data_IF_434894742172
#
_entry.id   IF_434894742172
#
_cell.length_a   1.000
_cell.length_b   1.000
_cell.length_c   1.000
_cell.angle_alpha   90.00
_cell.angle_beta   90.00
_cell.angle_gamma   90.00
#
_symmetry.space_group_name_H-M   'P 1'
#
loop_
_entity.id
_entity.type
_entity.pdbx_description
1 polymer ?
#
# COMPACT_ATOMS: atom_id res chain seq x y z
N UNK A 1 14.43 16.82 3.11
CA UNK A 1 14.64 17.13 1.80
C UNK A 1 16.00 16.33 1.17
N UNK A 2 15.70 14.72 1.64
CA UNK A 2 17.32 14.17 0.93
C UNK A 2 16.79 12.25 0.33
N UNK A 3 16.09 12.26 -0.05
CA UNK A 3 15.66 10.58 -0.08
C UNK A 3 15.49 10.18 -1.71
N UNK A 4 16.53 11.24 -2.72
CA UNK A 4 15.93 10.87 -4.09
C UNK A 4 17.37 10.60 -4.57
N UNK A 5 18.24 10.46 -4.05
CA UNK A 5 19.59 10.50 -5.15
C UNK A 5 20.30 8.74 -5.34
N UNK A 6 19.72 7.96 -4.87
CA UNK A 6 20.12 6.94 -4.94
C UNK A 6 19.85 5.40 -5.51
N UNK A 7 19.17 5.68 -6.61
CA UNK A 7 18.57 4.84 -7.59
C UNK A 7 18.62 5.35 -8.91
N UNK A 8 19.65 5.63 -9.33
CA UNK A 8 20.23 5.25 -10.75
C UNK A 8 21.95 5.15 -10.70
N UNK A 9 21.79 3.97 -10.21
CA UNK A 9 22.74 3.08 -11.04
C UNK A 9 22.26 2.14 -12.82
N UNK A 10 22.96 2.60 -13.27
CA UNK A 10 23.34 2.11 -14.27
C UNK A 10 23.44 0.70 -14.56
N UNK A 11 22.40 -0.26 -15.31
CA UNK A 11 22.24 -1.62 -15.59
C UNK A 11 22.78 -1.45 -17.03
N UNK A 12 23.98 -2.53 -17.10
CA UNK A 12 24.50 -2.46 -18.33
C UNK A 12 23.51 -3.22 -19.03
N UNK A 13 22.98 -2.85 -20.18
CA UNK A 13 22.11 -4.02 -21.09
C UNK A 13 23.25 -4.69 -21.36
N UNK A 14 22.59 -5.81 -20.95
CA UNK A 14 23.17 -7.42 -21.31
C UNK A 14 22.18 -7.70 -21.97
N UNK A 15 21.84 -7.83 -23.28
CA UNK A 15 20.68 -8.80 -23.64
C UNK A 15 21.18 -10.52 -23.28
N UNK A 16 20.28 -10.94 -22.38
CA UNK A 16 20.70 -12.41 -22.45
C UNK A 16 19.37 -12.41 -22.85
N UNK A 17 18.90 -13.20 -23.48
CA UNK A 17 17.71 -14.11 -23.88
C UNK A 17 17.61 -15.18 -22.72
N UNK A 18 17.18 -15.01 -21.30
CA UNK A 18 16.48 -16.38 -20.53
C UNK A 18 15.51 -17.45 -21.75
N UNK A 19 16.27 -18.88 -21.71
CA UNK A 19 15.21 -19.85 -22.32
C UNK A 19 14.17 -19.15 -21.83
N UNK A 20 12.88 -19.24 -22.75
CA UNK A 20 11.63 -19.83 -22.73
C UNK A 20 10.99 -20.33 -21.76
N UNK A 21 11.61 -21.49 -21.29
CA UNK A 21 11.28 -22.47 -19.82
C UNK A 21 11.09 -22.04 -18.84
N UNK A 22 11.78 -20.87 -18.54
CA UNK A 22 12.26 -20.62 -16.84
C UNK A 22 10.97 -19.10 -16.79
N UNK A 23 10.24 -18.80 -17.79
CA UNK A 23 9.54 -17.66 -17.87
C UNK A 23 8.09 -18.45 -17.70
N UNK A 24 7.64 -19.40 -17.15
CA UNK A 24 6.41 -20.14 -16.64
C UNK A 24 6.72 -19.84 -15.09
N UNK A 25 5.85 -18.81 -14.58
CA UNK A 25 6.03 -18.88 -13.36
C UNK A 25 5.88 -19.72 -12.41
N UNK A 26 6.88 -20.15 -11.82
CA UNK A 26 6.34 -21.32 -10.73
C UNK A 26 5.54 -20.49 -9.62
N UNK A 27 4.38 -21.41 -9.52
CA UNK A 27 3.46 -21.27 -8.47
C UNK A 27 3.68 -22.01 -7.63
N UNK A 28 4.28 -21.52 -6.37
CA UNK A 28 4.57 -22.71 -5.44
C UNK A 28 3.23 -23.64 -4.68
N UNK A 29 3.90 -24.60 -4.93
CA UNK A 29 2.73 -25.21 -4.80
C UNK A 29 2.25 -25.53 -2.86
N UNK A 30 2.95 -25.62 -2.12
CA UNK A 30 2.74 -25.19 -0.72
C UNK A 30 4.00 -24.63 0.25
N UNK A 31 3.43 -23.90 0.89
CA UNK A 31 4.17 -23.75 2.55
C UNK A 31 5.31 -22.78 2.36
N UNK A 32 6.00 -22.51 1.57
CA UNK A 32 7.50 -21.67 1.94
C UNK A 32 7.00 -20.62 1.00
N UNK A 33 7.09 -19.16 1.12
CA UNK A 33 6.90 -18.45 0.49
C UNK A 33 8.43 -17.95 0.12
N UNK A 34 8.73 -17.88 -1.43
CA UNK A 34 9.81 -17.48 -2.16
C UNK A 34 9.88 -15.98 -2.75
N UNK A 35 11.04 -15.68 -2.69
CA UNK A 35 11.19 -14.33 -3.25
C UNK A 35 11.42 -14.45 -4.91
N UNK A 36 11.07 -13.44 -5.46
CA UNK A 36 11.22 -13.45 -6.60
C UNK A 36 13.02 -14.13 -7.16
N UNK A 37 13.54 -13.73 -7.54
CA UNK A 37 14.68 -14.49 -8.17
C UNK A 37 15.49 -12.79 -8.79
N UNK A 38 16.71 -12.91 -9.34
CA UNK A 38 17.72 -11.77 -10.04
C UNK A 38 16.80 -11.00 -10.93
N UNK A 39 16.25 -12.19 -11.65
CA UNK A 39 15.27 -11.16 -12.62
C UNK A 39 13.67 -11.97 -13.06
N UNK A 40 12.86 -10.84 -12.29
CA UNK A 40 11.56 -10.79 -12.17
C UNK A 40 10.85 -10.50 -14.00
N UNK A 41 9.55 -11.41 -14.25
CA UNK A 41 8.92 -10.90 -15.36
C UNK A 41 8.17 -9.87 -14.84
N UNK A 42 8.44 -8.90 -15.11
CA UNK A 42 7.90 -7.26 -15.09
C UNK A 42 6.62 -7.17 -15.96
N UNK A 43 6.55 -7.75 -16.98
CA UNK A 43 5.28 -8.11 -17.95
C UNK A 43 4.42 -8.97 -17.47
N UNK A 44 4.26 -9.58 -16.47
CA UNK A 44 3.68 -10.28 -16.75
C UNK A 44 2.51 -9.74 -15.22
N UNK A 45 1.33 -9.88 -15.55
CA UNK A 45 0.61 -9.40 -14.48
C UNK A 45 -0.03 -10.72 -13.68
N UNK A 46 0.29 -10.47 -12.10
CA UNK A 46 0.44 -11.43 -11.65
C UNK A 46 -1.13 -10.96 -10.82
N UNK A 47 -2.03 -12.42 -10.18
CA UNK A 47 -3.14 -11.98 -9.46
C UNK A 47 -2.62 -12.39 -8.13
N UNK A 48 -3.46 -11.56 -6.72
CA UNK A 48 -3.22 -12.12 -5.29
C UNK A 48 -3.16 -13.44 -5.20
N UNK A 49 -2.02 -13.87 -4.35
CA UNK A 49 -1.62 -15.62 -4.53
C UNK A 49 -1.29 -16.02 -4.96
N UNK A 50 -0.72 -15.81 -6.51
CA UNK A 50 -0.34 -16.08 -7.69
C UNK A 50 1.55 -16.69 -7.09
N UNK A 51 2.33 -15.71 -6.75
CA UNK A 51 3.39 -15.99 -6.11
C UNK A 51 3.35 -16.85 -4.50
N UNK A 52 3.06 -16.00 -3.43
CA UNK A 52 2.76 -16.56 -2.43
C UNK A 52 1.30 -16.67 -1.58
N UNK A 53 0.97 -17.87 -0.84
CA UNK A 53 0.02 -17.70 -0.02
C UNK A 53 -0.23 -16.34 0.49
N UNK A 54 -1.45 -16.11 0.45
CA UNK A 54 -2.07 -14.89 1.53
C UNK A 54 -2.09 -15.55 2.52
N UNK A 55 -1.80 -14.00 3.41
CA UNK A 55 -1.74 -14.32 4.78
C UNK A 55 -3.59 -14.05 5.64
N UNK A 56 -4.30 -12.97 5.18
CA UNK A 56 -5.32 -12.80 5.82
C UNK A 56 -6.59 -13.96 5.49
N UNK A 57 -7.23 -14.42 6.87
CA UNK A 57 -8.37 -14.70 7.04
C UNK A 57 -9.62 -13.93 6.18
N UNK A 58 -10.34 -15.02 5.89
CA UNK A 58 -11.75 -14.20 5.35
C UNK A 58 -12.15 -12.83 5.98
N UNK A 59 -12.05 -12.92 7.32
CA UNK A 59 -12.75 -12.32 8.66
C UNK A 59 -12.04 -10.99 8.37
N UNK A 60 -10.43 -11.29 8.81
CA UNK A 60 -9.08 -10.34 8.73
C UNK A 60 -9.30 -9.27 7.12
N UNK A 61 -9.73 -10.36 5.75
CA UNK A 61 -9.84 -9.55 4.63
C UNK A 61 -11.11 -8.38 4.77
N UNK A 62 -12.25 -9.29 5.27
CA UNK A 62 -13.16 -8.39 5.16
C UNK A 62 -13.23 -7.11 5.89
N UNK A 63 -12.39 -7.24 7.08
CA UNK A 63 -12.09 -6.18 8.49
C UNK A 63 -10.86 -5.39 7.50
N UNK A 64 -10.32 -5.64 6.63
CA UNK A 64 -9.31 -4.80 5.71
C UNK A 64 -9.77 -4.27 4.96
N UNK A 65 -11.11 -4.91 4.79
CA UNK A 65 -11.53 -4.07 3.02
C UNK A 65 -11.98 -2.72 3.84
N UNK A 66 -12.99 -2.83 5.19
CA UNK A 66 -13.80 -1.60 6.30
C UNK A 66 -12.83 -0.52 6.36
N UNK A 67 -11.68 -0.82 6.62
CA UNK A 67 -10.61 0.15 7.02
C UNK A 67 -9.47 0.64 5.94
N UNK A 68 -9.99 -0.32 4.68
CA UNK A 68 -9.63 0.39 3.45
C UNK A 68 -9.87 1.70 2.88
N UNK A 69 -11.41 1.50 3.19
CA UNK A 69 -12.24 2.52 3.05
C UNK A 69 -12.28 4.01 4.07
N UNK A 70 -12.50 3.42 4.90
CA UNK A 70 -12.49 4.62 5.82
C UNK A 70 -10.74 5.18 5.82
N UNK A 71 -9.87 4.71 5.21
CA UNK A 71 -8.74 5.40 5.09
C UNK A 71 -8.69 6.09 4.26
N UNK A 72 -8.90 5.57 2.45
CA UNK A 72 -9.42 6.41 1.39
C UNK A 72 -10.54 5.81 0.95
N UNK A 73 -11.66 7.06 1.75
CA UNK A 73 -12.81 6.76 1.32
C UNK A 73 -13.42 7.39 -0.43
N UNK A 74 -14.46 6.77 -1.29
CA UNK A 74 -14.47 7.35 -2.51
C UNK A 74 -15.50 8.68 -2.58
N UNK A 75 -14.80 9.52 -3.53
CA UNK A 75 -15.49 11.09 -3.33
C UNK A 75 -16.14 10.79 -4.99
N UNK A 76 -16.58 12.22 -5.09
CA UNK A 76 -17.40 12.50 -6.13
C UNK A 76 -16.54 12.13 -7.58
N UNK A 77 -15.15 12.24 -7.24
CA UNK A 77 -14.17 12.06 -8.62
C UNK A 77 -13.20 10.81 -8.81
N UNK A 78 -13.45 10.19 -7.19
CA UNK A 78 -12.16 9.02 -7.16
C UNK A 78 -13.10 7.89 -6.10
N UNK A 79 -12.48 6.66 -7.10
CA UNK A 79 -13.55 5.26 -5.99
C UNK A 79 -12.69 5.23 -4.79
N UNK A 80 -13.20 4.25 -4.47
CA UNK A 80 -12.96 4.31 -2.57
C UNK A 80 -11.59 2.77 -2.81
N UNK A 81 -10.66 2.94 -1.67
CA UNK A 81 -9.59 2.24 -1.82
C UNK A 81 -9.94 0.37 -1.95
N UNK A 82 -11.29 0.45 -1.36
CA UNK A 82 -11.54 -1.04 -1.78
C UNK A 82 -11.93 -2.03 -3.00
N UNK A 83 -12.54 -0.80 -3.91
CA UNK A 83 -13.02 -0.59 -5.28
C UNK A 83 -11.34 -0.88 -6.62
N UNK A 84 -10.62 -0.52 -5.66
CA UNK A 84 -9.64 -0.59 -6.41
C UNK A 84 -8.81 -2.15 -6.17
N UNK A 85 -9.06 -2.61 -4.93
CA UNK A 85 -8.54 -3.87 -4.76
C UNK A 85 -7.48 -3.13 -3.39
N UNK A 86 -7.24 -2.63 -3.29
CA UNK A 86 -6.05 -1.89 -2.39
C UNK A 86 -5.87 -3.15 -1.15
N UNK A 87 -6.64 -3.64 -0.87
CA UNK A 87 -6.74 -4.56 0.10
C UNK A 87 -6.35 -6.16 -0.36
N UNK A 88 -6.23 -6.01 -1.35
CA UNK A 88 -5.64 -7.43 -2.01
C UNK A 88 -4.08 -7.28 -1.78
N UNK A 89 -3.66 -5.65 -2.55
CA UNK A 89 -2.31 -5.24 -2.49
C UNK A 89 -1.53 -5.51 -0.74
N UNK A 90 -2.29 -4.91 0.16
CA UNK A 90 -2.23 -4.83 1.49
C UNK A 90 -1.35 -6.67 2.27
N UNK A 91 -2.56 -7.45 1.26
CA UNK A 91 -2.66 -8.91 1.48
C UNK A 91 -1.09 -9.49 0.94
N UNK A 92 -1.15 -9.19 -0.16
CA UNK A 92 -0.01 -9.53 -1.37
C UNK A 92 1.56 -8.93 -0.40
N UNK A 93 1.56 -8.05 -0.01
CA UNK A 93 2.75 -7.06 0.35
C UNK A 93 3.13 -7.80 2.15
N UNK A 94 2.10 -8.48 2.70
CA UNK A 94 2.38 -8.57 4.03
C UNK A 94 2.64 -10.27 3.98
N UNK A 95 2.64 -10.86 2.71
CA UNK A 95 2.77 -12.55 2.44
C UNK A 95 4.07 -12.69 2.13
N UNK A 96 4.53 -11.49 1.44
CA UNK A 96 5.32 -11.79 1.13
C UNK A 96 6.98 -11.85 1.83
N UNK A 97 7.78 -12.79 1.24
CA UNK A 97 8.86 -13.79 2.12
C UNK A 97 10.13 -12.69 2.79
N UNK A 98 9.69 -11.24 2.07
CA UNK A 98 10.77 -10.35 2.65
C UNK A 98 10.71 -10.10 4.31
N UNK A 99 12.05 -9.50 4.58
CA UNK A 99 12.15 -9.26 5.78
C UNK A 99 11.56 -7.90 6.60
N UNK A 100 11.87 -7.19 5.62
CA UNK A 100 10.79 -5.52 5.99
C UNK A 100 9.39 -6.29 6.38
N UNK A 101 8.51 -6.90 5.07
CA UNK A 101 7.38 -7.12 4.96
C UNK A 101 6.84 -8.29 6.20
N UNK A 102 7.75 -8.98 6.44
CA UNK A 102 7.46 -9.66 7.32
C UNK A 102 6.88 -9.38 8.98
N UNK A 103 8.05 -8.05 8.97
CA UNK A 103 7.74 -7.34 10.26
C UNK A 103 6.28 -6.09 9.90
N UNK A 104 5.96 -6.09 8.79
CA UNK A 104 4.77 -5.76 8.62
C UNK A 104 3.83 -6.70 9.16
N UNK A 105 3.67 -7.56 8.44
CA UNK A 105 2.85 -8.50 9.02
C UNK A 105 2.34 -8.75 10.02
N UNK A 106 3.75 -8.76 10.98
CA UNK A 106 3.34 -9.07 12.37
C UNK A 106 2.48 -8.08 12.94
N UNK A 107 2.94 -6.68 12.96
CA UNK A 107 2.03 -5.08 13.04
C UNK A 107 0.73 -5.50 12.67
N UNK A 108 0.98 -5.83 11.36
CA UNK A 108 -0.94 -5.88 10.62
C UNK A 108 -1.70 -6.60 11.55
N UNK A 109 -0.96 -7.69 11.22
CA UNK A 109 -1.90 -8.63 11.84
C UNK A 109 -2.40 -8.33 14.05
N UNK A 110 -1.33 -8.15 14.43
CA UNK A 110 -1.38 -7.51 15.67
C UNK A 110 -2.55 -6.55 16.04
N UNK A 111 -2.75 -5.60 14.82
CA UNK A 111 -3.16 -4.44 15.12
C UNK A 111 -5.07 -4.65 14.73
N UNK A 112 -4.97 -5.77 13.48
CA UNK A 112 -6.50 -6.58 13.54
C UNK A 112 -7.14 -7.19 14.44
N UNK A 113 -6.54 -8.05 15.36
CA UNK A 113 -7.03 -8.95 16.36
C UNK A 113 -7.09 -7.36 17.71
N UNK A 114 -6.23 -6.52 17.60
CA UNK A 114 -6.41 -5.19 18.87
C UNK A 114 -7.78 -4.81 18.59
N UNK A 115 -8.31 -4.49 17.24
CA UNK A 115 -8.98 -4.12 16.98
C UNK A 115 -10.88 -4.73 16.95
N UNK A 116 -10.81 -5.86 16.83
CA UNK A 116 -12.17 -6.95 17.30
C UNK A 116 -12.03 -6.56 19.07
N UNK A 117 -10.88 -6.78 20.08
CA UNK A 117 -10.71 -6.58 21.09
C UNK A 117 -11.51 -5.41 21.15
N UNK A 118 -10.95 -4.54 20.94
CA UNK A 118 -11.52 -2.35 21.20
C UNK A 118 -13.48 -3.00 21.12
N UNK A 119 -13.29 -3.44 19.77
CA UNK A 119 -14.48 -3.19 19.53
C UNK A 119 -15.48 -4.00 20.72
N UNK A 120 -15.28 -4.95 20.81
CA UNK A 120 -15.74 -6.39 21.88
C UNK A 120 -15.56 -5.88 23.32
N UNK A 121 -14.80 -5.35 24.23
CA UNK A 121 -15.05 -4.27 25.30
C UNK A 121 -16.11 -3.15 25.51
N UNK A 122 -16.10 -2.46 23.83
CA UNK A 122 -17.21 -1.63 24.74
C UNK A 122 -18.28 -1.53 23.87
N UNK A 123 -18.70 -2.44 23.31
CA UNK A 123 -19.93 -2.75 22.61
C UNK A 123 -20.33 -4.47 22.21
N UNK A 124 -19.72 -5.06 22.72
CA UNK A 124 -19.77 -6.62 22.88
C UNK A 124 -20.14 -7.34 21.20
N UNK A 125 -19.20 -6.13 20.34
CA UNK A 125 -19.45 -6.88 19.08
C UNK A 125 -17.95 -6.89 18.13
N UNK A 126 -17.80 -7.22 17.18
CA UNK A 126 -16.61 -7.55 16.29
C UNK A 126 -16.61 -6.03 15.80
N UNK A 127 -15.40 -5.48 15.17
CA UNK A 127 -15.18 -3.99 14.53
C UNK A 127 -16.30 -3.84 13.19
N UNK A 128 -16.30 -4.69 12.81
CA UNK A 128 -16.99 -4.73 11.63
C UNK A 128 -18.63 -4.48 11.96
N UNK A 129 -19.25 -5.22 12.64
CA UNK A 129 -20.43 -5.17 13.51
C UNK A 129 -20.85 -3.94 13.92
N UNK A 130 -19.98 -3.25 13.94
CA UNK A 130 -19.66 -1.75 14.37
C UNK A 130 -20.62 -0.73 13.55
N UNK A 131 -21.63 -0.09 13.82
CA UNK A 131 -21.81 0.91 12.79
C UNK A 131 -21.19 2.19 12.39
N UNK A 132 -21.00 2.59 11.35
CA UNK A 132 -20.23 3.53 10.50
C UNK A 132 -18.98 4.68 11.78
N UNK A 133 -20.26 5.05 12.65
CA UNK A 133 -20.15 6.39 13.28
C UNK A 133 -18.89 5.60 14.31
N UNK A 134 -18.59 4.33 14.88
CA UNK A 134 -17.89 4.16 16.04
C UNK A 134 -16.77 3.66 15.18
N UNK A 135 -16.80 2.91 13.93
CA UNK A 135 -15.45 2.39 13.78
C UNK A 135 -14.71 4.00 12.99
N UNK A 136 -15.63 4.78 12.70
CA UNK A 136 -14.59 6.31 12.44
C UNK A 136 -14.13 6.62 13.43
N UNK A 137 -14.35 6.76 14.65
CA UNK A 137 -14.46 7.35 15.87
C UNK A 137 -12.74 6.35 16.44
N UNK A 138 -13.43 4.89 16.38
CA UNK A 138 -11.65 4.11 16.84
C UNK A 138 -10.84 4.51 16.05
N UNK A 139 -11.20 4.80 14.80
CA UNK A 139 -10.00 4.96 13.72
C UNK A 139 -9.36 6.24 13.79
N UNK A 140 -10.30 7.33 14.27
CA UNK A 140 -9.85 8.42 14.46
C UNK A 140 -8.72 8.48 15.84
N UNK A 141 -9.37 7.75 16.99
CA UNK A 141 -8.26 8.01 17.71
C UNK A 141 -7.19 6.87 17.88
N UNK A 142 -7.23 6.05 16.56
CA UNK A 142 -5.63 5.59 15.96
C UNK A 142 -4.72 6.19 15.31
N UNK A 143 -5.58 7.28 15.06
CA UNK A 143 -4.98 8.37 13.60
C UNK A 143 -3.93 9.62 14.63
N UNK A 144 -4.61 9.95 15.72
CA UNK A 144 -4.63 10.55 16.98
C UNK A 144 -3.39 10.11 17.64
N UNK A 145 -3.52 8.67 17.67
CA UNK A 145 -2.25 8.08 18.52
C UNK A 145 -0.98 7.80 17.75
N UNK A 146 -0.99 7.41 16.40
CA UNK A 146 -0.25 7.65 15.21
C UNK A 146 0.63 8.76 15.26
N UNK A 147 -0.28 10.08 15.13
CA UNK A 147 0.71 11.13 14.68
C UNK A 147 1.35 11.59 16.34
N UNK A 148 0.71 11.41 17.81
CA UNK A 148 2.14 11.47 18.68
C UNK A 148 3.13 10.48 18.59
N UNK A 149 2.75 9.33 18.42
CA UNK A 149 4.13 8.38 18.50
C UNK A 149 3.55 7.27 17.60
N UNK A 150 4.12 7.68 16.17
CA UNK A 150 4.17 6.14 14.88
C UNK A 150 4.61 5.09 15.38
N UNK A 151 5.57 5.17 16.44
CA UNK A 151 6.19 3.94 16.53
C UNK A 151 5.96 3.15 17.66
N UNK A 152 4.67 3.58 18.31
CA UNK A 152 4.45 2.98 19.58
C UNK A 152 2.86 2.16 19.10
N UNK A 153 2.40 1.11 19.82
CA UNK A 153 1.39 0.56 19.59
C UNK A 153 -0.10 1.10 20.66
N UNK A 154 -1.21 1.12 20.04
CA UNK A 154 -1.62 0.96 18.67
C UNK A 154 -1.19 1.85 17.15
N UNK A 155 -1.02 2.77 17.67
CA UNK A 155 -0.37 4.24 16.86
C UNK A 155 0.32 3.55 16.08
N UNK A 156 1.46 2.59 15.95
CA UNK A 156 2.50 2.02 14.78
C UNK A 156 1.46 0.98 13.73
N UNK A 157 0.61 0.28 14.29
CA UNK A 157 -0.68 -0.05 13.85
C UNK A 157 -1.01 0.73 12.61
N UNK A 158 -1.60 2.15 12.98
CA UNK A 158 -2.76 2.41 12.15
C UNK A 158 -1.61 3.20 11.56
N UNK A 159 -0.77 3.53 11.72
CA UNK A 159 0.27 4.72 10.30
C UNK A 159 1.07 3.13 9.59
N UNK A 160 1.45 2.26 10.00
CA UNK A 160 1.86 0.95 8.64
C UNK A 160 0.33 0.93 7.76
N UNK A 161 -0.57 0.68 7.94
CA UNK A 161 -1.35 0.41 7.78
C UNK A 161 -1.76 1.36 6.57
N UNK A 162 -2.05 2.77 7.31
CA UNK A 162 -2.70 3.80 6.44
C UNK A 162 -1.37 4.09 5.19
N UNK A 163 -0.35 3.78 5.70
CA UNK A 163 1.02 3.91 4.80
C UNK A 163 0.87 3.02 3.57
N UNK A 164 0.50 1.59 3.90
CA UNK A 164 0.05 0.52 2.97
C UNK A 164 -0.92 0.93 1.70
N UNK A 165 -1.89 1.42 2.75
CA UNK A 165 -3.45 1.51 2.03
C UNK A 165 -3.33 2.45 1.01
N UNK A 166 -2.65 4.27 1.43
CA UNK A 166 -2.11 5.03 0.57
C UNK A 166 -1.10 4.51 -0.84
N UNK A 167 -0.22 3.89 -0.27
CA UNK A 167 0.69 3.22 -1.30
C UNK A 167 0.19 2.50 -2.39
N UNK A 168 -0.55 1.61 -1.99
CA UNK A 168 -1.54 0.96 -2.65
C UNK A 168 -2.40 1.65 -3.67
N UNK A 169 -3.58 2.56 -3.45
CA UNK A 169 -4.49 3.61 -3.78
C UNK A 169 -3.60 4.45 -4.95
N UNK A 170 -2.34 5.01 -4.46
CA UNK A 170 -1.48 5.90 -5.35
C UNK A 170 -0.86 5.19 -6.44
N UNK A 171 -0.75 4.08 -6.13
CA UNK A 171 -0.17 3.03 -7.51
C UNK A 171 -1.00 3.02 -8.35
N UNK A 172 -2.50 2.79 -8.29
CA UNK A 172 -3.52 2.77 -8.84
C UNK A 172 -3.80 3.55 -10.54
N UNK A 173 -4.10 3.15 -11.32
CA UNK A 173 -3.83 4.55 -12.69
C UNK A 173 -4.99 5.29 -11.76
N UNK A 174 -6.50 5.21 -10.85
CA UNK A 174 -7.02 6.05 -10.72
C UNK A 174 -6.28 6.53 -9.29
N UNK A 175 -5.85 6.48 -8.71
CA UNK A 175 -5.23 7.03 -7.59
C UNK A 175 -4.09 7.81 -8.15
N UNK A 176 -3.55 7.77 -9.15
CA UNK A 176 -2.19 8.29 -9.95
C UNK A 176 -3.11 9.72 -11.22
N UNK A 177 -4.13 9.53 -11.31
CA UNK A 177 -5.04 10.61 -12.20
C UNK A 177 -5.62 10.99 -10.60
N UNK A 178 -5.24 10.63 -9.95
CA UNK A 178 -6.43 11.38 -8.76
C UNK A 178 -5.28 12.96 -8.10
N UNK A 179 -4.02 12.59 -8.23
CA UNK A 179 -2.77 13.35 -7.57
C UNK A 179 -2.44 14.11 -8.93
N UNK A 180 -2.78 13.91 -10.13
CA UNK A 180 -2.13 14.38 -11.53
C UNK A 180 -0.67 14.14 -11.52
N UNK A 181 -0.51 12.55 -11.43
CA UNK A 181 0.61 12.32 -11.90
C UNK A 181 0.77 12.09 -13.47
N UNK A 182 1.24 12.46 -13.76
CA UNK A 182 1.96 12.16 -15.47
C UNK A 182 2.87 11.21 -15.98
N UNK A 183 3.62 11.00 -14.63
CA UNK A 183 4.95 10.19 -14.75
C UNK A 183 6.24 11.47 -15.48
N UNK A 184 7.36 10.66 -15.93
CA UNK A 184 8.21 11.57 -16.68
C UNK A 184 7.69 11.85 -18.17
N UNK A 185 7.48 12.77 -18.08
CA UNK A 185 7.38 13.31 -20.00
C UNK A 185 8.42 13.39 -20.46
N UNK A 186 8.73 13.45 -21.94
CA UNK A 186 10.04 13.84 -22.36
C UNK A 186 10.09 15.60 -22.37
N UNK A 187 10.95 16.11 -22.16
CA UNK A 187 10.70 17.92 -22.88
C UNK A 187 11.60 17.84 -23.57
N UNK A 188 11.73 18.97 -24.37
CA UNK A 188 12.93 19.38 -25.43
C UNK A 188 13.46 20.49 -24.48
N UNK A 189 12.84 21.19 -23.62
CA UNK A 189 13.46 22.04 -22.74
C UNK A 189 13.02 21.82 -21.41
N UNK A 190 13.85 22.64 -20.81
CA UNK A 190 13.70 22.85 -18.80
C UNK A 190 13.58 23.88 -18.94
N UNK A 191 11.73 24.52 -18.96
CA UNK A 191 11.28 26.11 -18.83
C UNK A 191 11.27 26.10 -17.22
N UNK A 192 11.36 25.67 -16.17
CA UNK A 192 11.10 25.51 -15.19
C UNK A 192 9.60 25.55 -14.04
N UNK A 193 9.60 24.97 -13.13
CA UNK A 193 8.04 25.38 -12.82
C UNK A 193 7.08 26.45 -13.01
N UNK A 194 6.13 26.26 -13.31
CA UNK A 194 4.84 27.03 -13.44
C UNK A 194 5.10 28.32 -12.85
N UNK A 195 4.44 29.32 -13.10
CA UNK A 195 4.68 30.27 -12.65
C UNK A 195 3.73 30.79 -11.26
N UNK A 196 2.67 29.81 -11.81
CA UNK A 196 1.45 29.76 -10.61
C UNK A 196 1.73 28.41 -9.38
N UNK A 197 3.08 27.67 -9.57
CA UNK A 197 3.56 27.19 -8.86
C UNK A 197 4.59 28.10 -8.02
N UNK A 198 5.24 28.83 -8.63
CA UNK A 198 6.50 29.88 -8.32
C UNK A 198 5.44 30.59 -6.93
N UNK A 199 4.46 31.06 -7.64
CA UNK A 199 3.54 32.08 -7.12
C UNK A 199 3.33 31.27 -5.49
N UNK A 200 2.49 30.28 -5.60
CA UNK A 200 1.88 29.51 -4.52
C UNK A 200 3.07 28.72 -3.51
N UNK A 201 3.77 28.92 -3.40
CA UNK A 201 5.74 28.66 -2.86
C UNK A 201 6.25 29.62 -2.73
N UNK A 202 5.76 31.27 -2.81
CA UNK A 202 6.35 32.31 -2.38
C UNK A 202 7.98 32.21 -3.16
N UNK A 203 7.87 31.56 -4.56
CA UNK A 203 9.60 31.60 -4.96
C UNK A 203 9.03 32.43 -5.79
N UNK A 204 10.80 33.31 -6.43
CA UNK A 204 10.97 34.39 -7.31
C UNK A 204 10.91 33.27 -8.81
N UNK A 205 10.00 34.21 -9.52
CA UNK A 205 10.07 34.11 -11.34
C UNK A 205 11.28 33.82 -11.72
N UNK A 206 11.06 33.08 -12.32
CA UNK A 206 12.51 32.80 -13.18
C UNK A 206 12.95 33.32 -14.03
#
# INVERSE_FOLDING_TARGET
MQWISSAMAAIPLLEREAPAAERSGIRPKSGVAKGYGPDPDLMRKYKPGDLWPLTFTKDQRRLVIVLCDIIMPADKTSPSASMLGVHDFVDEWISSPYPAQKGDRNIILKGLSWLDEKAGRRNKASFISLNPKDQLAICQDLARKAKADSRRFPGSFFYRLRNLVAGGYYTTPAGMKDIGYLGNVPQDEWNGPPEEVLKKLNLPSQ
#
